data_IF_761626592689
#
_entry.id   IF_761626592689
#
_cell.length_a   1.000
_cell.length_b   1.000
_cell.length_c   1.000
_cell.angle_alpha   90.00
_cell.angle_beta   90.00
_cell.angle_gamma   90.00
#
_symmetry.space_group_name_H-M   'P 1'
#
loop_
_entity.id
_entity.type
_entity.pdbx_description
1 polymer ?
#
# COMPACT_ATOMS: atom_id res chain seq x y z
N UNK A 1 35.96 -1.08 -31.94
CA UNK A 1 36.86 -0.34 -31.12
C UNK A 1 36.76 -1.01 -30.07
N UNK A 2 38.03 -1.18 -29.46
CA UNK A 2 38.49 -1.38 -28.73
C UNK A 2 39.30 -0.95 -26.88
N UNK A 3 39.01 0.21 -27.34
CA UNK A 3 39.90 1.10 -26.10
C UNK A 3 41.52 0.85 -26.01
N UNK A 4 41.98 0.25 -27.09
CA UNK A 4 43.42 0.00 -27.36
C UNK A 4 44.14 1.27 -27.47
N UNK A 5 45.17 1.77 -26.96
CA UNK A 5 46.53 2.56 -27.36
C UNK A 5 47.96 2.36 -27.43
N UNK A 6 48.93 2.79 -28.57
CA UNK A 6 50.18 1.87 -28.55
C UNK A 6 50.98 3.10 -28.42
N UNK A 7 52.35 3.33 -28.40
CA UNK A 7 53.24 4.37 -28.59
C UNK A 7 54.17 3.70 -29.02
N UNK A 8 54.47 3.67 -30.28
CA UNK A 8 55.83 2.96 -31.09
C UNK A 8 57.03 4.43 -31.11
N UNK A 9 58.33 3.14 -31.30
CA UNK A 9 59.47 3.71 -31.86
C UNK A 9 60.23 4.91 -30.78
N UNK A 10 59.77 4.34 -29.03
CA UNK A 10 59.67 5.60 -28.40
C UNK A 10 61.57 4.90 -28.11
N UNK A 11 62.34 5.94 -27.42
CA UNK A 11 64.20 5.52 -27.44
C UNK A 11 64.15 5.01 -25.98
N UNK A 12 64.72 3.93 -25.95
CA UNK A 12 65.25 3.20 -24.21
C UNK A 12 66.03 3.92 -23.21
N UNK A 13 66.78 4.32 -24.25
CA UNK A 13 67.40 5.04 -23.30
C UNK A 13 67.83 6.86 -23.72
N UNK A 14 68.24 7.67 -22.74
CA UNK A 14 68.70 9.34 -23.61
C UNK A 14 70.10 9.42 -22.23
N UNK A 15 70.86 9.92 -22.85
CA UNK A 15 72.23 10.02 -22.45
C UNK A 15 72.67 9.03 -21.45
N UNK A 16 72.76 7.51 -22.46
CA UNK A 16 73.26 6.41 -21.55
C UNK A 16 72.60 5.93 -20.43
N UNK A 17 71.17 6.26 -19.84
CA UNK A 17 70.35 6.15 -18.79
C UNK A 17 69.15 5.56 -19.09
N UNK A 18 68.61 4.35 -18.59
CA UNK A 18 66.99 3.82 -19.28
C UNK A 18 65.91 4.67 -18.57
N UNK A 19 65.09 5.17 -19.79
CA UNK A 19 64.21 5.98 -19.68
C UNK A 19 62.93 4.97 -18.94
N UNK A 20 61.98 5.62 -18.23
CA UNK A 20 61.22 4.96 -17.52
C UNK A 20 59.67 5.95 -17.90
N UNK A 21 58.80 5.10 -18.99
CA UNK A 21 57.98 5.95 -19.68
C UNK A 21 56.73 5.76 -18.29
N UNK A 22 55.85 6.36 -18.25
CA UNK A 22 54.37 6.01 -17.83
C UNK A 22 53.27 6.84 -18.38
N UNK A 23 52.11 6.34 -18.45
CA UNK A 23 51.03 6.93 -18.84
C UNK A 23 50.11 7.74 -17.84
N UNK A 24 49.58 8.81 -18.46
CA UNK A 24 48.40 9.89 -17.64
C UNK A 24 47.37 9.96 -18.12
N UNK A 25 46.18 10.17 -18.10
CA UNK A 25 45.02 10.68 -18.58
C UNK A 25 44.55 11.99 -18.11
N UNK A 26 43.99 12.47 -19.42
CA UNK A 26 43.24 14.03 -19.07
C UNK A 26 42.05 13.52 -17.83
N UNK A 27 41.98 14.40 -17.02
CA UNK A 27 40.80 14.66 -16.03
C UNK A 27 38.89 14.63 -16.74
N UNK A 28 38.75 13.27 -16.51
CA UNK A 28 37.28 13.11 -17.21
C UNK A 28 36.40 13.30 -15.88
N UNK A 29 35.19 14.44 -16.64
CA UNK A 29 34.45 14.71 -15.37
C UNK A 29 33.75 13.65 -14.80
N UNK A 30 33.24 13.79 -13.11
CA UNK A 30 32.60 13.00 -12.96
C UNK A 30 33.16 11.23 -12.33
N UNK A 31 34.58 11.48 -12.97
CA UNK A 31 35.35 10.13 -12.83
C UNK A 31 36.55 9.88 -12.58
N UNK A 32 36.67 8.93 -11.61
CA UNK A 32 38.24 8.68 -10.80
C UNK A 32 38.73 7.37 -11.79
N UNK A 33 39.96 8.18 -12.17
CA UNK A 33 41.26 7.45 -13.00
C UNK A 33 41.84 6.57 -12.07
N UNK A 34 42.10 5.68 -12.02
CA UNK A 34 43.32 4.72 -11.49
C UNK A 34 44.40 3.68 -12.66
N UNK A 35 45.41 3.61 -12.54
CA UNK A 35 46.26 2.80 -12.93
C UNK A 35 47.18 1.00 -12.39
N UNK A 36 46.80 0.54 -13.32
CA UNK A 36 47.55 -0.91 -13.09
C UNK A 36 48.43 -1.09 -14.31
N UNK A 37 49.64 -0.63 -13.87
CA UNK A 37 50.81 -0.58 -15.44
C UNK A 37 50.22 0.57 -15.76
N UNK A 38 50.00 0.05 -17.13
CA UNK A 38 49.40 1.22 -18.67
C UNK A 38 48.08 1.43 -18.52
N UNK A 39 47.32 0.42 -17.99
CA UNK A 39 45.65 -0.22 -18.30
C UNK A 39 45.33 1.57 -17.16
N UNK A 40 44.78 1.76 -18.10
CA UNK A 40 43.83 2.71 -17.39
C UNK A 40 42.54 2.49 -17.16
N UNK A 41 41.84 2.62 -15.88
CA UNK A 41 40.73 2.24 -15.22
C UNK A 41 39.69 3.60 -14.79
N UNK A 42 38.59 4.04 -15.21
CA UNK A 42 38.16 4.69 -15.03
C UNK A 42 36.26 4.46 -14.29
N UNK A 43 36.44 5.01 -12.66
CA UNK A 43 35.05 4.12 -11.72
C UNK A 43 34.52 5.66 -11.57
N UNK A 44 32.65 5.45 -11.80
CA UNK A 44 32.14 6.91 -11.53
C UNK A 44 31.16 5.81 -10.35
N UNK A 45 30.53 6.82 -9.80
CA UNK A 45 29.41 6.65 -8.54
C UNK A 45 28.51 6.85 -9.42
N UNK A 46 27.51 5.69 -9.66
CA UNK A 46 26.41 5.84 -9.69
C UNK A 46 25.71 6.26 -8.77
N UNK A 47 24.51 7.32 -8.98
CA UNK A 47 23.79 7.96 -8.93
C UNK A 47 22.16 7.14 -7.97
N UNK A 48 22.31 6.78 -6.69
CA UNK A 48 20.79 6.20 -6.18
C UNK A 48 19.63 7.07 -5.66
N UNK A 49 18.88 6.35 -5.39
CA UNK A 49 17.12 7.24 -4.60
C UNK A 49 17.01 5.84 -3.94
N UNK A 50 15.82 6.68 -3.56
CA UNK A 50 14.79 6.00 -2.47
C UNK A 50 12.81 5.75 -2.78
N UNK A 51 12.44 4.56 -2.54
CA UNK A 51 11.14 5.04 -2.68
C UNK A 51 10.41 4.60 -1.19
N UNK A 52 9.70 5.45 -0.60
CA UNK A 52 8.89 4.68 0.92
C UNK A 52 7.82 5.43 0.58
N UNK A 53 6.67 4.79 1.06
CA UNK A 53 5.39 5.03 1.52
C UNK A 53 4.58 4.39 2.77
N UNK A 54 3.52 4.64 2.76
CA UNK A 54 2.56 4.05 3.82
C UNK A 54 0.92 3.42 3.36
N UNK A 55 0.65 2.91 4.14
CA UNK A 55 -0.60 1.85 4.08
C UNK A 55 -1.52 2.28 4.86
N UNK A 56 -2.84 2.71 4.60
CA UNK A 56 -3.97 3.32 5.28
C UNK A 56 -4.85 2.30 5.00
N UNK A 57 -5.37 1.92 6.05
CA UNK A 57 -6.65 1.29 5.92
C UNK A 57 -8.30 1.92 6.19
N UNK A 58 -9.44 2.09 5.01
CA UNK A 58 -10.09 2.59 5.48
C UNK A 58 -11.60 1.95 5.57
N UNK A 59 -11.65 1.07 6.66
CA UNK A 59 -12.67 0.01 7.15
C UNK A 59 -13.07 0.03 8.28
N UNK A 60 -13.27 1.22 8.73
CA UNK A 60 -14.34 1.36 10.10
C UNK A 60 -13.46 0.31 11.40
N UNK A 61 -12.11 0.46 11.59
CA UNK A 61 -11.35 -0.15 12.61
C UNK A 61 -11.59 -1.69 12.57
N UNK A 62 -11.08 -2.14 11.10
CA UNK A 62 -11.63 -3.55 10.51
C UNK A 62 -12.69 -4.40 11.39
N UNK A 63 -13.77 -3.68 11.11
CA UNK A 63 -15.05 -3.74 12.00
C UNK A 63 -15.72 -5.05 11.40
N UNK A 64 -15.54 -5.53 10.29
CA UNK A 64 -15.76 -6.57 9.73
C UNK A 64 -14.69 -7.90 9.81
N UNK A 65 -13.44 -7.64 10.03
CA UNK A 65 -12.27 -8.85 10.86
C UNK A 65 -11.76 -9.11 9.41
N UNK A 66 -12.05 -8.80 7.79
CA UNK A 66 -11.60 -8.88 6.70
C UNK A 66 -9.82 -7.90 6.56
N UNK A 67 -9.69 -7.31 7.84
CA UNK A 67 -8.19 -6.87 6.92
C UNK A 67 -6.97 -8.18 7.06
N UNK A 68 -6.52 -8.26 5.84
CA UNK A 68 -5.04 -9.23 6.26
C UNK A 68 -4.03 -8.76 7.36
N UNK A 69 -3.51 -9.68 7.58
CA UNK A 69 -2.57 -9.77 8.42
C UNK A 69 -1.03 -8.62 7.83
N UNK A 70 -1.24 -9.07 6.68
CA UNK A 70 0.11 -8.60 5.54
C UNK A 70 -0.21 -8.53 4.46
N UNK A 71 0.11 -7.82 3.63
CA UNK A 71 0.06 -7.24 2.25
C UNK A 71 1.35 -7.53 1.68
N UNK A 72 1.22 -7.32 0.04
CA UNK A 72 2.54 -7.43 -1.11
C UNK A 72 2.46 -5.96 -1.62
N UNK A 73 3.62 -5.32 -1.36
CA UNK A 73 3.50 -4.14 -2.31
C UNK A 73 5.05 -4.53 -3.18
N UNK A 74 5.00 -3.89 -4.45
CA UNK A 74 5.40 -4.34 -5.61
C UNK A 74 6.46 -3.10 -5.94
N UNK A 75 7.56 -3.00 -6.11
CA UNK A 75 8.41 -1.97 -6.66
C UNK A 75 8.55 -2.01 -8.31
N UNK A 76 7.77 -1.09 -9.02
CA UNK A 76 8.22 -0.95 -10.60
C UNK A 76 8.68 0.13 -10.93
N UNK A 77 9.81 -0.27 -11.95
CA UNK A 77 10.74 0.55 -12.37
C UNK A 77 10.60 0.87 -14.03
N UNK A 78 10.21 1.47 -14.36
CA UNK A 78 9.46 1.69 -16.03
C UNK A 78 8.24 0.93 -15.94
N UNK A 79 7.25 0.95 -15.48
CA UNK A 79 6.36 -0.11 -15.45
C UNK A 79 6.20 -1.59 -15.30
N UNK A 80 7.77 -2.26 -15.10
CA UNK A 80 8.05 -3.56 -14.95
C UNK A 80 8.06 -3.89 -13.40
N UNK A 81 7.87 -4.77 -13.03
CA UNK A 81 8.29 -5.29 -11.50
C UNK A 81 9.71 -5.65 -11.66
N UNK A 82 10.44 -5.02 -10.85
CA UNK A 82 12.06 -5.20 -10.23
C UNK A 82 12.01 -5.40 -8.63
N UNK A 83 11.29 -5.76 -7.88
CA UNK A 83 11.02 -5.75 -6.39
C UNK A 83 9.75 -5.68 -5.84
N UNK A 84 9.54 -6.74 -4.63
CA UNK A 84 8.01 -6.64 -3.44
C UNK A 84 8.70 -6.65 -2.51
N UNK A 85 7.84 -6.03 -1.53
CA UNK A 85 8.06 -5.79 -0.04
C UNK A 85 6.89 -6.20 0.65
N UNK A 86 6.75 -7.36 1.49
CA UNK A 86 5.83 -7.82 2.61
C UNK A 86 5.67 -6.67 3.23
N UNK A 87 4.66 -6.06 3.61
CA UNK A 87 3.90 -5.10 4.88
C UNK A 87 3.34 -5.52 5.48
N UNK A 88 3.63 -5.47 7.12
CA UNK A 88 2.42 -5.93 7.83
C UNK A 88 2.25 -4.86 9.02
N UNK A 89 1.34 -4.87 10.17
CA UNK A 89 1.15 -3.80 11.04
C UNK A 89 2.49 -3.52 12.03
N UNK A 90 3.38 -4.80 12.11
CA UNK A 90 4.60 -4.78 13.27
C UNK A 90 5.58 -3.54 12.43
N UNK A 91 5.48 -3.23 11.12
CA UNK A 91 6.28 -2.23 10.19
C UNK A 91 5.43 -0.93 10.65
N UNK A 92 4.18 -0.39 11.04
CA UNK A 92 3.22 0.66 11.26
C UNK A 92 2.96 0.67 10.04
N UNK A 93 2.91 -0.45 9.28
CA UNK A 93 2.36 -0.44 7.56
C UNK A 93 3.03 0.59 6.53
N UNK A 94 4.47 0.74 7.21
CA UNK A 94 5.65 1.44 6.49
C UNK A 94 6.18 0.83 5.47
N UNK A 95 6.89 1.54 4.44
CA UNK A 95 7.44 0.42 3.49
C UNK A 95 8.53 1.55 3.04
N UNK A 96 9.71 0.97 2.57
CA UNK A 96 10.78 1.47 1.65
C UNK A 96 11.77 1.22 1.00
N UNK A 97 11.73 0.98 -0.36
CA UNK A 97 12.53 0.53 -0.92
C UNK A 97 14.45 1.12 -1.50
N UNK A 98 15.49 1.10 -0.80
CA UNK A 98 16.64 1.81 -1.10
C UNK A 98 17.80 1.19 -2.27
N UNK A 99 18.88 2.11 -2.23
CA UNK A 99 19.69 1.91 -3.17
C UNK A 99 19.30 1.43 -4.60
N UNK A 100 18.24 2.13 -4.79
CA UNK A 100 17.71 1.98 -6.17
C UNK A 100 18.83 2.83 -6.77
N UNK A 101 18.81 2.36 -8.29
CA UNK A 101 19.64 3.49 -9.48
C UNK A 101 18.62 4.28 -10.06
N UNK A 102 19.38 5.53 -9.66
CA UNK A 102 18.26 6.63 -10.32
C UNK A 102 18.14 6.59 -12.10
N UNK A 103 19.26 6.05 -12.85
CA UNK A 103 19.36 6.42 -14.15
C UNK A 103 20.00 4.61 -14.67
N UNK A 104 19.14 4.61 -15.62
CA UNK A 104 19.50 3.49 -16.72
C UNK A 104 19.70 3.69 -18.40
N UNK A 105 20.76 3.29 -18.56
CA UNK A 105 21.73 4.03 -19.94
C UNK A 105 21.46 5.54 -20.18
N UNK A 106 21.10 6.04 -19.24
CA UNK A 106 21.11 7.82 -19.25
C UNK A 106 20.39 8.35 -18.87
N UNK A 107 18.93 7.72 -19.05
CA UNK A 107 17.45 8.10 -19.11
C UNK A 107 17.26 8.04 -17.10
N UNK A 108 16.48 9.01 -16.75
CA UNK A 108 16.07 8.68 -15.23
C UNK A 108 14.96 7.49 -15.13
N UNK A 109 14.96 6.75 -14.69
CA UNK A 109 13.93 5.45 -14.29
C UNK A 109 12.83 5.78 -13.51
N UNK A 110 11.65 5.83 -13.95
CA UNK A 110 10.47 5.96 -13.17
C UNK A 110 10.00 5.02 -12.69
N UNK A 111 10.39 4.86 -11.22
CA UNK A 111 9.91 4.41 -10.17
C UNK A 111 8.54 4.80 -9.50
N UNK A 112 7.37 3.51 -9.51
CA UNK A 112 5.78 3.38 -9.24
C UNK A 112 6.06 2.18 -8.24
N UNK A 113 4.34 2.40 -7.48
CA UNK A 113 4.40 1.41 -6.51
C UNK A 113 2.69 1.00 -7.25
N UNK A 114 2.58 -0.78 -6.45
CA UNK A 114 1.37 -1.10 -6.39
C UNK A 114 1.26 -2.48 -5.54
N UNK A 115 0.30 -2.40 -5.12
CA UNK A 115 -0.16 -3.63 -4.35
C UNK A 115 -0.90 -4.67 -4.87
N UNK A 116 -0.12 -5.66 -4.70
CA UNK A 116 -1.42 -6.96 -5.06
C UNK A 116 -2.89 -7.39 -4.37
N UNK A 117 -3.65 -7.51 -5.18
CA UNK A 117 -5.19 -7.10 -5.16
C UNK A 117 -5.01 -7.63 -3.29
N UNK A 118 -6.25 -6.97 -2.91
CA UNK A 118 -6.33 -7.66 -0.94
C UNK A 118 -8.06 -7.87 -1.47
N UNK A 119 -8.35 -9.23 -1.21
CA UNK A 119 -10.07 -9.56 -1.31
C UNK A 119 -10.52 -8.52 -0.46
N UNK A 120 -12.14 -8.37 -0.87
CA UNK A 120 -12.81 -7.51 -0.42
C UNK A 120 -12.68 -6.08 0.11
N UNK A 121 -11.44 -5.52 -0.59
CA UNK A 121 -10.99 -3.84 -0.85
C UNK A 121 -10.84 -3.31 -2.38
N UNK A 122 -11.13 -2.44 -2.19
CA UNK A 122 -10.56 -1.14 -3.24
C UNK A 122 -9.22 -0.73 -3.08
N UNK A 123 -8.07 -0.75 -3.68
CA UNK A 123 -6.95 0.27 -3.24
C UNK A 123 -7.26 1.25 -4.12
N UNK A 124 -6.75 2.51 -3.54
CA UNK A 124 -6.31 3.63 -4.61
C UNK A 124 -4.83 4.41 -3.66
N UNK A 125 -4.46 4.98 -4.40
CA UNK A 125 -3.30 5.49 -4.57
C UNK A 125 -3.33 7.19 -4.39
N UNK A 126 -2.38 7.88 -3.10
CA UNK A 126 -1.61 9.29 -3.19
C UNK A 126 0.02 9.24 -3.33
N UNK A 127 0.35 9.45 -4.43
CA UNK A 127 1.68 9.10 -4.43
C UNK A 127 2.06 7.71 -4.84
N UNK A 128 3.12 7.56 -3.28
CA UNK A 128 3.41 6.02 -3.53
C UNK A 128 2.65 5.68 -1.89
N UNK A 129 1.64 6.47 -1.49
CA UNK A 129 0.36 6.28 -0.01
C UNK A 129 0.16 5.32 -0.77
N UNK A 130 -0.70 3.98 -0.14
CA UNK A 130 -1.66 3.56 -0.63
C UNK A 130 -3.01 3.23 0.34
N UNK A 131 -4.19 3.29 -0.07
CA UNK A 131 -5.64 3.42 1.04
C UNK A 131 -6.13 2.02 0.05
N UNK A 132 -6.77 0.83 1.17
CA UNK A 132 -7.61 0.26 0.91
C UNK A 132 -8.82 0.42 1.79
N UNK A 133 -9.86 0.66 0.62
CA UNK A 133 -11.52 1.37 1.14
C UNK A 133 -12.31 -0.45 1.33
N UNK A 134 -13.17 -0.82 2.63
CA UNK A 134 -13.80 -1.74 2.92
C UNK A 134 -14.94 -1.04 3.02
N UNK A 135 -16.52 -1.09 2.50
CA UNK A 135 -17.19 -0.59 2.80
C UNK A 135 -18.36 -2.04 4.36
N UNK A 136 -18.64 -1.38 4.96
CA UNK A 136 -18.58 -2.87 5.99
C UNK A 136 -20.40 -2.93 6.07
N UNK A 137 -20.67 -4.44 6.01
CA UNK A 137 -21.84 -5.33 6.03
C UNK A 137 -22.80 -4.97 6.79
N UNK A 138 -24.49 -4.43 6.09
CA UNK A 138 -25.40 -3.57 6.86
C UNK A 138 -25.81 -4.93 6.82
N UNK A 139 -26.83 -4.95 7.59
CA UNK A 139 -28.05 -5.99 7.74
C UNK A 139 -29.87 -4.96 8.41
N UNK A 140 -30.61 -5.68 8.41
CA UNK A 140 -32.01 -4.93 8.53
C UNK A 140 -32.54 -6.02 9.84
N UNK A 141 -33.49 -5.55 10.29
CA UNK A 141 -34.22 -6.50 11.50
C UNK A 141 -36.08 -5.94 11.02
N UNK A 142 -36.51 -6.76 10.99
CA UNK A 142 -37.76 -6.66 10.84
C UNK A 142 -38.93 -7.66 11.65
N UNK A 143 -40.16 -7.52 11.92
CA UNK A 143 -41.42 -8.07 12.99
C UNK A 143 -42.61 -7.91 12.92
N UNK A 144 -43.91 -8.12 13.58
CA UNK A 144 -45.19 -7.28 13.04
C UNK A 144 -45.42 -8.08 15.09
N UNK A 145 -46.00 -7.25 15.41
CA UNK A 145 -46.65 -7.58 16.80
C UNK A 145 -48.13 -8.09 16.35
N UNK A 146 -48.57 -9.46 16.99
CA UNK A 146 -49.69 -9.41 17.01
C UNK A 146 -49.97 -9.98 18.70
N UNK A 147 -51.60 -8.98 18.46
CA UNK A 147 -52.64 -8.98 19.86
C UNK A 147 -53.43 -10.10 19.52
N UNK A 148 -53.31 -11.01 20.97
CA UNK A 148 -54.10 -12.25 21.36
C UNK A 148 -54.94 -11.69 22.92
N UNK A 149 -56.10 -10.89 22.09
CA UNK A 149 -56.46 -10.42 23.04
C UNK A 149 -58.53 -10.32 23.02
N UNK A 150 -58.51 -11.27 22.36
CA UNK A 150 -59.97 -11.66 21.69
C UNK A 150 -60.43 -10.53 20.93
N UNK A 151 -59.94 -10.19 20.10
CA UNK A 151 -60.05 -8.60 19.19
C UNK A 151 -60.25 -7.26 19.86
N UNK A 152 -59.78 -6.52 20.90
CA UNK A 152 -59.79 -6.17 22.09
C UNK A 152 -61.05 -6.15 22.68
N UNK A 153 -61.59 -7.32 23.19
CA UNK A 153 -63.08 -7.42 23.87
C UNK A 153 -63.15 -6.30 24.84
N UNK A 154 -61.97 -6.04 25.64
CA UNK A 154 -61.88 -5.31 27.01
C UNK A 154 -61.90 -3.65 27.04
N UNK A 155 -61.71 -3.65 25.23
CA UNK A 155 -60.78 -2.35 24.74
C UNK A 155 -59.81 -1.60 25.37
N UNK A 156 -58.94 -2.37 26.64
CA UNK A 156 -57.67 -1.98 27.10
C UNK A 156 -56.33 -1.89 25.89
N UNK A 157 -56.73 -2.50 24.52
CA UNK A 157 -55.24 -2.18 23.51
C UNK A 157 -55.04 -0.91 23.72
N UNK A 158 -53.69 -0.67 23.49
CA UNK A 158 -52.97 0.70 23.39
C UNK A 158 -53.19 1.40 21.46
N UNK A 159 -52.92 2.69 21.57
CA UNK A 159 -53.14 3.27 20.13
C UNK A 159 -51.85 2.95 19.47
N UNK A 160 -50.41 2.71 20.42
CA UNK A 160 -49.31 3.15 20.16
C UNK A 160 -48.43 1.65 20.97
N UNK A 161 -47.26 1.25 20.27
CA UNK A 161 -45.92 0.89 21.36
C UNK A 161 -45.03 0.86 20.61
N UNK A 162 -44.00 0.87 21.42
CA UNK A 162 -42.80 1.54 21.55
C UNK A 162 -41.75 -0.15 21.11
N UNK A 163 -41.01 -0.69 20.25
CA UNK A 163 -40.41 -1.60 19.94
C UNK A 163 -39.12 -1.00 19.89
N UNK A 164 -38.12 -1.21 20.83
CA UNK A 164 -37.07 -1.03 20.92
C UNK A 164 -35.75 -2.14 20.26
N UNK A 165 -34.61 -1.20 19.53
CA UNK A 165 -33.97 -2.46 19.18
C UNK A 165 -32.89 -2.48 19.89
N UNK A 166 -32.29 -4.09 20.27
CA UNK A 166 -31.15 -4.05 21.10
C UNK A 166 -29.70 -4.83 20.42
N UNK A 167 -28.76 -4.49 20.70
CA UNK A 167 -27.70 -4.66 19.93
C UNK A 167 -26.64 -4.83 21.32
N UNK A 168 -26.09 -6.18 21.95
CA UNK A 168 -25.47 -6.65 22.68
C UNK A 168 -26.24 -6.55 24.02
N UNK A 169 -27.40 -7.01 24.05
CA UNK A 169 -28.07 -6.23 25.10
C UNK A 169 -28.89 -4.68 24.96
N UNK A 170 -28.18 -4.03 24.65
CA UNK A 170 -28.17 -2.82 24.82
C UNK A 170 -29.29 -2.16 23.66
N UNK A 171 -30.19 -1.20 24.53
CA UNK A 171 -30.88 -0.02 23.78
C UNK A 171 -29.97 0.65 22.47
N UNK A 172 -30.43 0.08 21.07
CA UNK A 172 -29.53 1.24 20.11
C UNK A 172 -30.60 2.09 19.34
N UNK A 173 -31.97 1.71 19.12
CA UNK A 173 -32.96 1.97 18.63
C UNK A 173 -34.28 2.14 18.83
N UNK A 174 -35.27 2.77 18.72
CA UNK A 174 -36.85 2.15 18.46
C UNK A 174 -37.67 3.15 18.28
N UNK A 175 -38.18 2.39 17.75
CA UNK A 175 -39.59 2.89 16.95
C UNK A 175 -41.28 2.49 17.71
N UNK A 176 -41.64 3.66 17.39
CA UNK A 176 -43.56 3.63 17.29
C UNK A 176 -44.10 3.26 16.03
N UNK A 177 -45.21 2.19 17.00
CA UNK A 177 -45.06 0.96 15.93
C UNK A 177 -47.41 1.31 16.56
N UNK A 178 -48.11 1.54 15.14
CA UNK A 178 -49.05 2.00 15.34
C UNK A 178 -50.01 0.62 14.55
N UNK A 179 -51.56 0.68 14.90
CA UNK A 179 -52.71 -0.21 13.74
C UNK A 179 -52.12 0.45 12.58
N UNK A 180 -51.75 1.78 12.07
CA UNK A 180 -51.97 1.96 10.99
C UNK A 180 -50.89 1.64 9.97
N UNK A 181 -49.82 1.07 10.48
CA UNK A 181 -48.71 0.34 10.02
C UNK A 181 -48.87 -1.26 10.31
N UNK A 182 -50.26 -1.40 10.18
CA UNK A 182 -50.10 -3.02 10.31
C UNK A 182 -49.74 -3.80 11.17
N UNK A 183 -49.41 -2.92 12.35
CA UNK A 183 -48.36 -3.27 13.51
C UNK A 183 -46.54 -4.02 13.15
N UNK A 184 -46.54 -3.50 11.89
CA UNK A 184 -45.25 -4.26 11.69
C UNK A 184 -44.30 -2.82 12.03
N UNK A 185 -42.93 -3.68 11.63
CA UNK A 185 -41.76 -2.44 12.24
C UNK A 185 -40.31 -3.77 11.21
N UNK A 186 -39.53 -1.97 10.92
CA UNK A 186 -38.23 -2.86 10.41
C UNK A 186 -37.49 -1.46 10.89
N UNK A 187 -35.72 -2.22 11.16
CA UNK A 187 -34.87 -0.88 10.89
C UNK A 187 -33.79 -2.01 9.89
N UNK A 188 -33.53 -0.49 9.19
CA UNK A 188 -32.30 -0.47 8.12
C UNK A 188 -30.96 0.05 8.30
N UNK A 189 -30.34 -0.70 7.64
CA UNK A 189 -28.67 -0.06 7.64
C UNK A 189 -27.92 -0.19 9.01
N UNK A 190 -28.23 -1.48 9.47
CA UNK A 190 -27.60 -2.12 11.20
C UNK A 190 -26.78 -2.00 10.55
N UNK A 191 -25.52 -1.94 11.15
CA UNK A 191 -24.10 -2.55 10.95
C UNK A 191 -23.97 -4.06 11.38
N UNK A 192 -24.04 -5.03 10.19
CA UNK A 192 -24.22 -6.44 10.72
C UNK A 192 -22.34 -6.72 11.48
N UNK A 193 -21.35 -6.36 11.95
CA UNK A 193 -20.54 -6.85 12.85
C UNK A 193 -19.57 -5.55 13.49
N UNK A 194 -19.37 -6.19 15.00
CA UNK A 194 -18.98 -5.33 15.57
C UNK A 194 -17.60 -5.82 15.91
N UNK A 195 -16.28 -5.63 15.55
CA UNK A 195 -14.91 -6.00 15.65
C UNK A 195 -14.84 -7.38 15.57
N UNK A 196 -15.60 -8.25 14.66
CA UNK A 196 -15.51 -9.06 13.47
C UNK A 196 -16.80 -10.08 14.09
N UNK A 197 -17.30 -10.20 14.98
CA UNK A 197 -18.41 -10.53 14.97
C UNK A 197 -19.70 -10.08 15.23
N UNK A 198 -20.07 -10.72 14.13
CA UNK A 198 -21.81 -10.64 13.95
C UNK A 198 -22.54 -10.33 15.44
N UNK A 199 -23.63 -8.94 14.87
CA UNK A 199 -24.31 -8.91 16.30
C UNK A 199 -25.71 -8.86 16.00
#
# INVERSE_FOLDING_TARGET
>A
DGWKYEFNGLDKFKAGQAIKYTVAEAAVDGYKTTYNGNNIVNTHQVAKTSVSGQKTWSDHDNQDGLRPDEITVNLLADGKKVDSKTVTAKDGWKYEFNDLDKFKAGQEIKYTVEEAAVAGYETTYDGNNIVNTHQVAKTSVSGQKTWSDHDNQDGVRPDEITVNLLADGKKVDSKTVTAKDGWKYEFNDLDKFKAGQEI
#
